data_IF_775986686764
#
_entry.id   IF_775986686764
#
_cell.length_a   1.000
_cell.length_b   1.000
_cell.length_c   1.000
_cell.angle_alpha   90.00
_cell.angle_beta   90.00
_cell.angle_gamma   90.00
#
_symmetry.space_group_name_H-M   'P 1'
#
loop_
_entity.id
_entity.type
_entity.pdbx_description
1 polymer ?
#
# COMPACT_ATOMS: atom_id res chain seq x y z
N UNK A 1 -8.77 -19.55 10.49
CA UNK A 1 -9.30 -18.33 9.71
C UNK A 1 -10.11 -18.02 9.68
N UNK A 2 -10.09 -16.60 10.84
CA UNK A 2 -11.65 -16.21 10.51
C UNK A 2 -12.04 -15.57 8.94
N UNK A 3 -12.78 -15.87 8.49
CA UNK A 3 -13.42 -15.47 7.21
C UNK A 3 -13.82 -13.70 6.94
N UNK A 4 -13.44 -13.03 6.49
CA UNK A 4 -13.41 -11.86 5.74
C UNK A 4 -14.28 -12.02 4.61
N UNK A 5 -15.37 -12.67 4.83
CA UNK A 5 -16.61 -12.26 3.63
C UNK A 5 -17.86 -12.38 4.45
N UNK A 6 -18.89 -11.11 4.07
CA UNK A 6 -20.09 -11.16 3.85
C UNK A 6 -20.92 -11.47 4.84
N UNK A 7 -21.13 -9.99 5.53
CA UNK A 7 -22.23 -9.89 6.27
C UNK A 7 -22.42 -8.68 6.38
N UNK A 8 -23.72 -8.05 6.55
CA UNK A 8 -24.24 -6.84 6.13
C UNK A 8 -23.55 -5.96 6.06
N UNK A 9 -24.57 -5.01 5.26
CA UNK A 9 -24.39 -3.90 4.98
C UNK A 9 -23.95 -2.59 5.09
N UNK A 10 -22.78 -2.09 5.29
CA UNK A 10 -21.56 -1.18 5.78
C UNK A 10 -22.73 -0.08 6.36
N UNK A 11 -23.00 -0.34 7.08
CA UNK A 11 -24.09 1.03 8.04
C UNK A 11 -23.46 1.91 8.71
N UNK A 12 -22.65 1.63 8.92
CA UNK A 12 -21.55 2.68 9.74
C UNK A 12 -20.73 3.94 9.12
N UNK A 13 -21.26 5.32 8.89
CA UNK A 13 -20.12 5.76 7.92
C UNK A 13 -18.28 5.47 8.06
N UNK A 14 -18.18 5.22 9.43
CA UNK A 14 -16.52 4.64 9.71
C UNK A 14 -16.48 3.26 9.43
N UNK A 15 -17.31 2.42 9.12
CA UNK A 15 -16.64 1.19 8.72
C UNK A 15 -16.55 1.50 7.22
N UNK A 16 -17.22 2.15 6.21
CA UNK A 16 -17.37 2.75 5.10
C UNK A 16 -15.91 2.88 4.91
N UNK A 17 -15.42 4.42 5.69
CA UNK A 17 -14.01 5.08 6.26
C UNK A 17 -12.78 3.75 5.87
N UNK A 18 -13.36 3.17 6.53
CA UNK A 18 -12.41 2.06 7.16
C UNK A 18 -12.32 1.04 5.77
N UNK A 19 -12.86 0.62 5.44
CA UNK A 19 -12.93 -0.51 4.21
C UNK A 19 -12.02 0.17 3.07
N UNK A 20 -12.80 1.63 2.53
CA UNK A 20 -11.76 1.91 1.37
C UNK A 20 -10.54 2.51 1.55
N UNK A 21 -10.08 2.92 2.70
CA UNK A 21 -9.06 2.95 2.99
C UNK A 21 -8.00 1.91 3.41
N UNK A 22 -8.25 0.81 4.09
CA UNK A 22 -7.77 -0.45 4.18
C UNK A 22 -7.34 -0.84 2.50
N UNK A 23 -8.69 -0.95 1.99
CA UNK A 23 -8.80 -1.50 0.14
C UNK A 23 -7.75 -0.82 -0.60
N UNK A 24 -7.59 0.82 -0.28
CA UNK A 24 -6.61 1.71 -1.38
C UNK A 24 -4.99 1.24 -0.53
N UNK A 25 -4.90 0.98 0.48
CA UNK A 25 -3.82 0.57 1.29
C UNK A 25 -3.21 -0.39 1.05
N UNK A 26 -4.40 -1.48 0.45
CA UNK A 26 -3.68 -2.59 0.17
C UNK A 26 -3.21 -3.07 -1.24
N UNK A 27 -3.90 -2.05 -1.72
CA UNK A 27 -3.80 -1.87 -3.38
C UNK A 27 -1.72 -1.27 -3.79
N UNK A 28 -1.94 -0.59 -2.75
CA UNK A 28 -0.82 0.18 -2.36
C UNK A 28 0.36 -0.78 -2.57
N UNK A 29 0.65 -0.82 -1.08
CA UNK A 29 1.37 -2.31 -0.36
C UNK A 29 1.58 -3.19 -1.86
N UNK A 30 0.31 -3.66 -2.33
CA UNK A 30 1.08 -4.75 -3.11
C UNK A 30 1.68 -4.63 -4.29
N UNK A 31 1.14 -3.16 -5.13
CA UNK A 31 2.29 -2.93 -5.85
C UNK A 31 3.25 -2.30 -5.27
N UNK A 32 3.86 -1.83 -4.67
CA UNK A 32 4.99 -1.44 -4.04
C UNK A 32 6.01 -2.80 -3.60
N UNK A 33 5.10 -4.17 -3.55
CA UNK A 33 5.83 -5.26 -3.10
C UNK A 33 6.41 -6.05 -4.65
N UNK A 34 5.55 -5.86 -5.31
CA UNK A 34 5.67 -6.74 -6.91
C UNK A 34 6.72 -5.53 -7.83
N UNK A 35 6.56 -4.55 -7.27
CA UNK A 35 7.88 -3.65 -7.72
C UNK A 35 9.21 -3.52 -7.31
N UNK A 36 9.16 -3.86 -5.70
CA UNK A 36 10.76 -4.47 -5.48
C UNK A 36 11.04 -5.72 -5.07
N UNK A 37 10.22 -6.47 -5.53
CA UNK A 37 10.22 -8.45 -5.94
C UNK A 37 11.33 -7.90 -7.31
N UNK A 38 10.28 -7.55 -8.11
CA UNK A 38 10.84 -7.29 -9.67
C UNK A 38 12.71 -6.48 -9.77
N UNK A 39 12.87 -5.47 -8.90
CA UNK A 39 14.05 -4.97 -9.02
C UNK A 39 14.81 -5.02 -7.89
N UNK A 40 15.75 -6.41 -7.92
CA UNK A 40 16.79 -6.34 -6.68
C UNK A 40 17.51 -5.45 -6.10
N UNK A 41 17.63 -4.66 -6.73
CA UNK A 41 18.91 -3.45 -6.72
C UNK A 41 18.18 -2.60 -5.39
N UNK A 42 16.57 -2.75 -5.21
CA UNK A 42 15.66 -2.50 -4.41
C UNK A 42 15.94 -2.91 -2.84
N UNK A 43 16.06 -3.95 -2.94
CA UNK A 43 16.25 -5.24 -1.84
C UNK A 43 17.34 -4.79 -1.09
N UNK A 44 18.46 -5.07 -2.10
CA UNK A 44 19.74 -4.33 -1.14
C UNK A 44 20.04 -3.41 -1.90
N UNK A 45 19.68 -1.85 -1.20
CA UNK A 45 20.00 -0.77 -1.89
C UNK A 45 21.97 -0.52 -1.67
N UNK A 46 22.82 -0.67 -2.49
CA UNK A 46 24.38 -0.39 -2.43
C UNK A 46 24.08 0.96 -1.68
N UNK A 47 25.13 1.39 -0.95
CA UNK A 47 25.69 2.19 -0.40
C UNK A 47 26.12 3.37 -1.01
N UNK A 48 25.66 3.99 -1.93
CA UNK A 48 25.50 5.12 -2.66
C UNK A 48 24.74 6.16 -2.02
N UNK A 49 25.25 7.76 -2.44
CA UNK A 49 25.04 9.25 -1.83
C UNK A 49 23.43 8.68 -2.25
N UNK A 50 22.61 9.30 -1.07
CA UNK A 50 21.47 9.51 -1.49
C UNK A 50 20.28 10.28 -2.25
N UNK A 51 21.41 11.16 -3.05
CA UNK A 51 20.93 11.34 -4.65
C UNK A 51 20.80 10.67 -5.70
N UNK A 52 21.93 9.80 -5.58
CA UNK A 52 22.27 8.58 -6.21
C UNK A 52 20.63 7.69 -5.95
N UNK A 53 20.42 6.96 -4.64
CA UNK A 53 19.37 5.78 -4.59
C UNK A 53 18.12 6.45 -4.84
N UNK A 54 18.20 7.91 -4.63
CA UNK A 54 16.74 8.86 -5.79
C UNK A 54 16.55 8.38 -7.17
N UNK A 55 17.76 8.78 -7.91
CA UNK A 55 17.77 7.98 -9.08
C UNK A 55 17.32 6.85 -9.19
N UNK A 56 18.05 6.25 -8.81
CA UNK A 56 17.87 4.22 -8.74
C UNK A 56 16.26 4.01 -8.66
N UNK A 57 15.60 4.66 -7.67
CA UNK A 57 14.10 5.05 -7.10
C UNK A 57 13.35 5.32 -8.74
N UNK A 58 13.57 6.54 -8.46
CA UNK A 58 12.44 7.10 -9.59
C UNK A 58 12.84 6.45 -11.06
N UNK A 59 14.20 5.89 -11.43
CA UNK A 59 14.66 4.74 -13.16
C UNK A 59 13.72 3.58 -12.65
N UNK A 60 14.13 3.26 -11.54
CA UNK A 60 12.90 1.61 -11.78
C UNK A 60 11.65 1.93 -11.80
N UNK A 61 10.92 3.08 -10.94
CA UNK A 61 9.53 3.22 -10.75
C UNK A 61 9.13 3.80 -12.43
N UNK A 62 10.08 4.73 -13.30
CA UNK A 62 9.42 4.69 -14.68
C UNK A 62 9.46 3.78 -15.38
N UNK A 63 10.57 3.08 -15.19
CA UNK A 63 10.72 1.52 -16.14
C UNK A 63 9.74 0.58 -15.68
N UNK A 64 9.38 0.61 -14.63
CA UNK A 64 8.22 -0.15 -14.01
C UNK A 64 6.85 -0.09 -14.40
N UNK A 65 6.44 1.48 -15.01
CA UNK A 65 5.56 1.84 -14.95
C UNK A 65 5.35 2.02 -16.89
N UNK A 66 6.62 2.04 -17.55
CA UNK A 66 6.66 1.97 -18.51
C UNK A 66 5.95 0.51 -19.03
N UNK A 67 6.83 -0.42 -18.13
CA UNK A 67 6.52 -1.90 -18.65
C UNK A 67 5.10 -1.94 -18.67
N UNK A 68 4.57 -1.75 -17.35
CA UNK A 68 3.15 -2.27 -17.26
C UNK A 68 2.19 -1.61 -18.53
N UNK A 69 2.44 -0.20 -18.89
CA UNK A 69 1.82 0.13 -19.68
C UNK A 69 1.97 -0.40 -21.62
N UNK A 70 2.67 -0.95 -21.83
CA UNK A 70 3.33 -1.86 -22.90
C UNK A 70 3.36 -3.34 -22.78
N UNK A 71 2.89 -4.07 -22.07
CA UNK A 71 2.63 -5.73 -21.73
C UNK A 71 1.85 -5.99 -22.01
N UNK A 72 1.20 -6.57 -23.29
CA UNK A 72 -0.01 -6.68 -23.68
C UNK A 72 -0.61 -7.88 -22.44
N UNK A 73 0.75 -8.77 -22.03
CA UNK A 73 -0.17 -10.02 -21.09
C UNK A 73 -0.16 -9.71 -19.84
N UNK A 74 0.36 -8.08 -19.36
CA UNK A 74 0.18 -8.08 -17.68
C UNK A 74 -1.02 -8.44 -17.08
N UNK A 75 -1.91 -9.21 -17.84
CA UNK A 75 -3.57 -9.78 -17.32
C UNK A 75 -2.66 -10.88 -16.31
N UNK A 76 -2.63 -10.15 -14.87
CA UNK A 76 -2.45 -10.80 -13.57
C UNK A 76 -2.97 -12.02 -13.53
N UNK A 77 -1.98 -13.52 -13.72
CA UNK A 77 -2.30 -14.65 -13.35
C UNK A 77 -2.56 -14.58 -12.03
N UNK A 78 -4.00 -14.59 -11.57
CA UNK A 78 -4.22 -14.58 -10.01
C UNK A 78 -4.06 -16.20 -9.98
N UNK A 79 -3.68 -16.61 -8.75
CA UNK A 79 -3.85 -17.90 -8.02
C UNK A 79 -2.34 -19.02 -8.54
N UNK A 80 -1.32 -18.99 -7.82
CA UNK A 80 -0.63 -20.04 -7.66
C UNK A 80 -0.58 -20.18 -5.67
N UNK A 81 -1.48 -20.54 -4.85
CA UNK A 81 -1.18 -20.54 -3.69
C UNK A 81 -0.26 -22.06 -3.78
N UNK A 82 1.17 -21.59 -3.31
CA UNK A 82 1.93 -22.54 -2.95
C UNK A 82 3.00 -21.96 -2.57
N UNK A 83 3.06 -22.08 -1.05
CA UNK A 83 4.33 -21.69 -0.06
C UNK A 83 4.89 -20.65 0.22
N UNK A 84 4.05 -20.17 1.10
CA UNK A 84 4.19 -19.24 2.20
C UNK A 84 5.92 -20.29 3.19
N UNK A 85 6.89 -19.81 2.60
CA UNK A 85 8.17 -19.94 3.85
C UNK A 85 8.25 -18.43 4.16
N UNK A 86 7.57 -18.27 5.76
CA UNK A 86 7.94 -17.13 6.34
C UNK A 86 9.32 -17.14 7.02
N UNK A 87 9.95 -16.00 6.16
CA UNK A 87 11.09 -15.79 6.53
C UNK A 87 10.79 -14.09 7.85
N UNK A 88 10.57 -14.86 8.40
CA UNK A 88 10.72 -13.31 9.93
C UNK A 88 11.99 -12.37 9.69
N UNK A 89 11.21 -11.55 9.15
CA UNK A 89 12.17 -9.92 9.65
C UNK A 89 11.91 -9.13 10.51
N UNK A 90 12.20 -9.64 12.19
CA UNK A 90 12.14 -8.55 12.80
C UNK A 90 13.00 -7.43 12.17
N UNK A 91 12.40 -6.75 11.72
CA UNK A 91 13.48 -5.29 11.72
C UNK A 91 12.72 -4.59 12.87
N UNK A 92 13.14 -4.27 13.84
CA UNK A 92 13.29 -3.10 15.41
C UNK A 92 13.44 -1.53 14.07
N UNK A 93 12.02 -1.40 14.01
CA UNK A 93 11.81 0.23 13.77
C UNK A 93 11.66 0.80 14.85
N UNK A 94 12.65 0.99 16.03
CA UNK A 94 13.27 1.89 16.38
C UNK A 94 13.65 3.32 15.93
N UNK A 95 12.54 4.09 16.13
CA UNK A 95 13.59 5.37 15.68
C UNK A 95 12.38 6.02 14.79
N UNK A 96 10.85 5.52 13.85
CA UNK A 96 10.20 5.78 13.29
C UNK A 96 8.82 6.32 13.77
N UNK A 97 8.93 5.47 14.81
CA UNK A 97 6.87 5.73 14.92
C UNK A 97 7.18 6.95 16.14
N UNK A 98 7.88 7.94 16.43
CA UNK A 98 7.44 9.25 16.87
C UNK A 98 7.12 10.37 16.37
N UNK A 99 7.60 10.47 14.97
CA UNK A 99 7.56 11.70 13.78
C UNK A 99 5.68 11.51 13.48
N UNK A 100 5.11 10.30 13.56
CA UNK A 100 3.91 10.07 13.12
C UNK A 100 3.30 10.81 14.15
N UNK A 101 3.09 10.99 15.64
CA UNK A 101 2.13 11.40 16.59
C UNK A 101 1.89 13.17 16.40
N UNK A 102 2.19 13.75 15.52
CA UNK A 102 1.79 15.24 15.75
C UNK A 102 0.69 15.58 14.81
N UNK A 103 -0.49 14.87 14.17
CA UNK A 103 -1.54 15.26 13.83
C UNK A 103 -2.59 15.03 15.07
N UNK A 104 -3.21 16.27 15.60
CA UNK A 104 -4.12 16.13 16.85
C UNK A 104 -5.35 15.25 15.99
N UNK A 105 -5.36 14.58 17.28
CA UNK A 105 -6.38 13.67 17.19
C UNK A 105 -7.89 14.05 16.12
N UNK A 106 -8.32 15.64 16.88
CA UNK A 106 -9.53 16.58 15.76
C UNK A 106 -9.39 16.33 14.23
N UNK A 107 -7.76 16.49 14.31
CA UNK A 107 -7.68 17.10 12.97
C UNK A 107 -7.66 15.70 11.85
N UNK A 108 -7.09 14.96 12.63
CA UNK A 108 -7.22 13.69 12.15
C UNK A 108 -9.10 12.88 11.94
N UNK A 109 -9.46 13.08 12.84
CA UNK A 109 -10.64 12.30 12.99
C UNK A 109 -12.12 13.71 12.06
N UNK A 110 -11.33 14.66 11.84
CA UNK A 110 -12.04 15.69 10.76
C UNK A 110 -11.89 15.61 9.78
N UNK A 111 -10.41 15.35 8.89
CA UNK A 111 -10.25 14.16 7.47
C UNK A 111 -11.53 13.64 7.26
N UNK A 112 -11.20 12.30 8.36
CA UNK A 112 -12.09 10.96 8.19
C UNK A 112 -13.25 11.11 7.92
N UNK A 113 -13.97 12.47 8.97
CA UNK A 113 -15.51 12.74 8.40
C UNK A 113 -15.60 13.28 7.50
N UNK A 114 -15.15 13.88 6.54
CA UNK A 114 -14.92 14.55 5.54
C UNK A 114 -14.65 14.17 4.24
N UNK A 115 -13.76 13.21 4.46
CA UNK A 115 -13.40 11.65 3.26
C UNK A 115 -14.74 10.87 3.20
N UNK A 116 -15.30 10.50 4.53
CA UNK A 116 -16.84 9.55 4.65
C UNK A 116 -17.52 10.29 4.33
N UNK A 117 -18.19 11.88 4.33
CA UNK A 117 -19.41 12.42 3.69
C UNK A 117 -19.46 12.42 2.18
N UNK A 118 -17.89 12.43 1.64
CA UNK A 118 -17.77 12.76 0.46
C UNK A 118 -17.98 10.90 0.06
N UNK A 119 -17.69 9.93 0.27
CA UNK A 119 -17.56 8.61 0.03
C UNK A 119 -19.21 8.48 -0.06
N UNK A 120 -20.30 8.56 0.24
CA UNK A 120 -21.40 8.84 0.86
C UNK A 120 -22.16 9.32 -0.10
N UNK A 121 -21.78 10.49 -0.28
CA UNK A 121 -22.79 11.43 -0.87
C UNK A 121 -22.46 10.89 -2.89
N UNK A 122 -21.22 10.15 -3.18
CA UNK A 122 -21.23 10.01 -4.72
C UNK A 122 -21.84 8.58 -4.86
N UNK A 123 -22.58 8.22 -3.68
CA UNK A 123 -23.44 6.48 -4.32
C UNK A 123 -24.79 7.00 -4.21
N UNK A 124 -25.39 8.21 -4.52
CA UNK A 124 -26.60 8.43 -4.45
C UNK A 124 -26.77 9.02 -5.87
#
# INVERSE_FOLDING_TARGET
>A
MPDFQRGTELHHPEERFNYVHSSLRSVIERTFGVWKNRWKILRCMPAFHIRTQNYIIVATMVLHNFIRAHDQNDVNPGRSASDASGSSENGHYDGVADVVSYLDEAEMKQIRNSITASICTNHN
#
